data_IF_756344855332
#
_entry.id   IF_756344855332
#
_cell.length_a   1.000
_cell.length_b   1.000
_cell.length_c   1.000
_cell.angle_alpha   90.00
_cell.angle_beta   90.00
_cell.angle_gamma   90.00
#
_symmetry.space_group_name_H-M   'P 1'
#
loop_
_entity.id
_entity.type
_entity.pdbx_description
1 polymer ?
#
# COMPACT_ATOMS: atom_id res chain seq x y z
N UNK A 1 53.37 14.81 33.48
CA UNK A 1 51.94 15.35 32.90
C UNK A 1 51.44 14.47 31.91
N UNK A 2 50.83 13.97 32.53
CA UNK A 2 49.75 12.75 32.09
C UNK A 2 48.95 13.20 30.82
N UNK A 3 49.25 12.81 29.44
CA UNK A 3 47.71 12.55 28.77
C UNK A 3 47.63 11.33 27.96
N UNK A 4 46.80 10.86 28.38
CA UNK A 4 46.15 9.73 27.51
C UNK A 4 46.05 9.69 25.96
N UNK A 5 46.24 8.59 25.70
CA UNK A 5 46.04 8.06 23.69
C UNK A 5 44.66 7.84 23.44
N UNK A 6 44.22 8.66 22.66
CA UNK A 6 42.74 7.93 21.74
C UNK A 6 43.02 7.59 20.94
N UNK A 7 42.72 6.11 20.26
CA UNK A 7 42.90 5.27 19.11
C UNK A 7 41.72 5.95 18.25
N UNK A 8 41.43 6.33 17.47
CA UNK A 8 39.92 6.66 16.35
C UNK A 8 40.20 5.31 16.28
N UNK A 9 39.24 4.92 17.02
CA UNK A 9 38.08 3.75 16.43
C UNK A 9 36.82 4.39 15.60
N UNK A 10 36.93 3.87 13.92
CA UNK A 10 35.13 3.97 13.49
C UNK A 10 34.84 2.75 14.15
N UNK A 11 33.41 2.27 13.86
CA UNK A 11 32.69 1.48 13.52
C UNK A 11 31.15 2.08 13.05
N UNK A 12 31.07 1.86 11.85
CA UNK A 12 28.98 1.73 11.11
C UNK A 12 29.55 0.07 11.27
N UNK A 13 28.85 -0.36 12.43
CA UNK A 13 28.25 -1.07 12.63
C UNK A 13 26.80 -1.92 12.96
N UNK A 14 26.38 -2.65 11.85
CA UNK A 14 25.17 -2.91 12.00
C UNK A 14 24.95 -4.03 12.80
N UNK A 15 23.74 -3.30 14.00
CA UNK A 15 23.37 -4.44 15.00
C UNK A 15 22.06 -5.25 14.11
N UNK A 16 22.22 -6.62 14.06
CA UNK A 16 21.00 -7.25 13.62
C UNK A 16 20.38 -7.08 15.00
N UNK A 17 18.56 -6.61 14.61
CA UNK A 17 17.28 -6.39 15.19
C UNK A 17 16.88 -7.67 15.33
N UNK A 18 16.96 -8.68 16.08
CA UNK A 18 16.43 -10.09 16.40
C UNK A 18 15.26 -9.51 16.95
N UNK A 19 14.57 -9.56 15.76
CA UNK A 19 13.00 -9.87 16.16
C UNK A 19 12.31 -9.77 14.24
N UNK A 20 12.09 -11.25 14.55
CA UNK A 20 11.45 -11.44 12.75
C UNK A 20 10.05 -11.29 13.27
N UNK A 21 9.34 -10.16 12.35
CA UNK A 21 7.56 -10.33 12.20
C UNK A 21 7.15 -11.77 11.59
N UNK A 22 6.46 -12.57 12.08
CA UNK A 22 5.68 -13.89 11.77
C UNK A 22 4.86 -14.12 10.18
N UNK A 23 5.09 -12.89 9.38
CA UNK A 23 5.11 -12.73 7.97
C UNK A 23 6.54 -12.62 7.30
N UNK A 24 7.74 -12.15 7.87
CA UNK A 24 8.74 -12.87 7.25
C UNK A 24 9.24 -11.45 6.24
N UNK A 25 8.80 -10.21 6.39
CA UNK A 25 9.24 -9.02 6.04
C UNK A 25 10.16 -8.04 7.22
N UNK A 26 11.93 -7.72 6.91
CA UNK A 26 12.01 -6.79 7.48
C UNK A 26 11.49 -5.37 7.15
N UNK A 27 10.96 -4.84 8.12
CA UNK A 27 11.31 -3.38 7.94
C UNK A 27 12.71 -2.41 7.90
N UNK A 28 13.17 -2.10 6.95
CA UNK A 28 14.68 -1.33 6.62
C UNK A 28 14.48 -0.05 6.60
N UNK A 29 14.50 1.12 8.30
CA UNK A 29 14.31 1.96 7.93
C UNK A 29 15.91 2.71 8.37
N UNK A 30 16.01 3.71 7.65
CA UNK A 30 17.27 4.83 7.68
C UNK A 30 16.99 5.45 8.28
N UNK A 31 17.36 6.51 9.26
CA UNK A 31 17.39 7.64 10.00
C UNK A 31 16.76 8.44 9.56
N UNK A 32 15.44 8.76 9.30
CA UNK A 32 14.38 9.83 8.99
C UNK A 32 13.07 10.67 9.86
N UNK A 33 12.76 11.60 9.84
CA UNK A 33 11.43 11.73 10.65
C UNK A 33 10.32 11.04 10.14
N UNK A 34 9.59 10.69 11.17
CA UNK A 34 8.52 10.00 10.18
C UNK A 34 8.00 9.42 9.71
N UNK A 35 7.50 8.34 9.20
CA UNK A 35 7.06 7.40 8.45
C UNK A 35 5.59 7.46 8.51
N UNK A 36 5.02 8.21 7.78
CA UNK A 36 3.17 8.19 7.61
C UNK A 36 2.81 7.26 6.22
N UNK A 37 4.03 7.01 5.93
CA UNK A 37 3.60 5.98 4.27
C UNK A 37 3.64 4.92 5.08
N UNK A 38 2.31 4.11 4.57
CA UNK A 38 2.08 2.20 4.81
C UNK A 38 2.13 1.65 3.64
N UNK A 39 2.38 0.62 3.60
CA UNK A 39 2.18 -0.43 1.95
C UNK A 39 1.69 -1.58 2.34
N UNK A 40 0.60 -2.73 2.15
CA UNK A 40 0.60 -3.79 1.94
C UNK A 40 0.42 -4.42 0.71
N UNK A 41 0.35 -5.92 -0.12
CA UNK A 41 0.21 -6.50 -0.90
C UNK A 41 -0.93 -6.92 -0.41
N UNK A 42 -2.12 -6.60 -1.43
CA UNK A 42 -3.93 -7.15 -1.57
C UNK A 42 -3.49 -8.41 -2.62
N UNK A 43 -4.50 -9.31 -1.78
CA UNK A 43 -4.79 -10.23 -3.15
C UNK A 43 -6.16 -10.34 -3.20
N UNK A 44 -7.02 -10.41 -4.38
CA UNK A 44 -8.13 -10.34 -3.94
C UNK A 44 -8.69 -12.09 -5.30
N UNK A 45 -9.62 -12.29 -5.19
CA UNK A 45 -10.13 -14.13 -5.89
C UNK A 45 -11.12 -13.36 -6.96
N UNK A 46 -11.02 -13.78 -7.63
CA UNK A 46 -12.54 -13.84 -8.42
C UNK A 46 -13.98 -13.19 -7.95
N UNK A 47 -14.22 -12.34 -8.13
CA UNK A 47 -15.36 -11.64 -7.72
C UNK A 47 -15.23 -10.44 -6.25
N UNK A 48 -14.10 -10.35 -5.96
CA UNK A 48 -13.51 -9.42 -4.71
C UNK A 48 -13.49 -8.32 -5.08
N UNK A 49 -13.70 -7.12 -4.27
CA UNK A 49 -13.60 -5.88 -4.38
C UNK A 49 -13.36 -5.23 -2.95
N UNK A 50 -12.68 -4.08 -3.14
CA UNK A 50 -13.19 -3.35 -1.70
C UNK A 50 -14.81 -2.47 -1.78
N UNK A 51 -15.24 -2.38 -0.50
CA UNK A 51 -15.99 -1.14 -0.48
C UNK A 51 -15.91 -0.35 -1.43
N UNK A 52 -16.60 0.72 -1.27
CA UNK A 52 -16.19 2.23 -1.73
C UNK A 52 -15.45 3.02 -0.40
N UNK A 53 -14.59 3.93 -1.21
CA UNK A 53 -13.73 4.41 0.30
C UNK A 53 -12.50 6.06 -0.53
N UNK A 54 -11.95 6.12 0.64
CA UNK A 54 -11.63 7.51 0.12
C UNK A 54 -10.17 7.40 1.19
N UNK A 55 -9.43 7.84 0.42
CA UNK A 55 -7.51 8.32 0.96
C UNK A 55 -7.69 9.73 1.21
N UNK A 56 -6.81 10.33 2.30
CA UNK A 56 -7.25 11.51 2.63
C UNK A 56 -5.66 12.00 2.49
N UNK A 57 -4.73 10.95 1.71
CA UNK A 57 -3.68 11.66 1.24
C UNK A 57 -3.38 11.28 -0.63
N UNK A 58 -4.42 10.40 -0.68
CA UNK A 58 -4.39 9.66 -2.18
C UNK A 58 -3.66 8.43 -1.91
N UNK A 59 -3.51 7.53 -2.77
CA UNK A 59 -3.06 6.14 -3.11
C UNK A 59 -2.53 5.82 -4.41
N UNK A 60 -1.25 5.13 -4.33
CA UNK A 60 -0.52 4.32 -5.56
C UNK A 60 -1.19 2.58 -5.49
N UNK A 61 -1.62 2.62 -6.30
CA UNK A 61 -1.42 0.98 -6.58
C UNK A 61 -0.70 0.50 -7.73
N UNK A 62 -0.04 -0.72 -7.50
CA UNK A 62 1.37 -1.31 -8.24
C UNK A 62 0.79 -2.84 -8.73
N UNK A 63 0.22 -3.00 -10.08
CA UNK A 63 -0.29 -3.95 -9.78
C UNK A 63 1.01 -5.40 -10.52
N UNK A 64 0.52 -6.68 -9.59
CA UNK A 64 1.79 -7.42 -9.56
C UNK A 64 1.28 -8.94 -9.92
N UNK A 65 -0.02 -9.21 -10.42
CA UNK A 65 -0.67 -10.71 -11.02
C UNK A 65 -2.02 -10.05 -11.24
N UNK A 66 -2.02 -11.05 -12.38
CA UNK A 66 -3.60 -11.46 -12.29
C UNK A 66 -4.32 -10.27 -13.41
N UNK A 67 -5.47 -10.09 -13.23
CA UNK A 67 -6.01 -8.57 -13.89
C UNK A 67 -7.60 -8.14 -13.04
N UNK A 68 -7.76 -7.07 -12.83
CA UNK A 68 -8.24 -6.33 -11.98
C UNK A 68 -9.37 -4.87 -12.41
N UNK A 69 -9.51 -4.68 -11.88
CA UNK A 69 -10.98 -3.66 -11.75
C UNK A 69 -10.58 -2.22 -11.03
N UNK A 70 -10.42 -1.34 -11.49
CA UNK A 70 -10.96 -0.26 -10.51
C UNK A 70 -11.97 0.95 -10.97
N UNK A 71 -12.43 1.70 -10.15
CA UNK A 71 -13.27 2.32 -10.96
C UNK A 71 -13.39 3.97 -9.78
N UNK A 72 -13.18 5.42 -10.10
CA UNK A 72 -13.31 6.16 -9.03
C UNK A 72 -15.47 6.84 -9.54
N UNK A 73 -15.93 7.37 -8.50
CA UNK A 73 -17.52 7.56 -8.45
C UNK A 73 -17.59 7.86 -9.95
N UNK A 74 -18.82 8.02 -10.33
CA UNK A 74 -19.18 8.85 -11.70
C UNK A 74 -18.16 8.32 -13.35
N UNK A 75 -16.72 8.03 -12.85
CA UNK A 75 -15.96 7.40 -13.61
C UNK A 75 -16.54 5.98 -14.32
N UNK A 76 -15.31 5.01 -15.85
CA UNK A 76 -16.03 4.19 -16.35
C UNK A 76 -15.33 3.30 -15.37
N UNK A 77 -15.97 2.11 -15.44
CA UNK A 77 -14.59 0.86 -14.88
C UNK A 77 -13.14 0.78 -15.99
N UNK A 78 -12.34 0.89 -15.20
CA UNK A 78 -10.90 0.18 -16.22
C UNK A 78 -10.28 -0.98 -15.29
N UNK A 79 -9.54 -1.41 -16.61
CA UNK A 79 -8.89 -3.09 -16.40
C UNK A 79 -7.64 -3.07 -16.21
N UNK A 80 -6.88 -3.34 -14.98
CA UNK A 80 -5.73 -3.11 -14.53
C UNK A 80 -4.85 -4.21 -14.73
N UNK A 81 -3.93 -4.35 -14.97
CA UNK A 81 -2.69 -5.65 -15.50
C UNK A 81 -1.32 -5.55 -15.16
N UNK A 82 -0.66 -6.56 -14.88
CA UNK A 82 0.97 -6.22 -14.26
C UNK A 82 1.58 -5.19 -14.71
N UNK A 83 2.16 -4.34 -13.63
CA UNK A 83 3.16 -3.26 -14.57
C UNK A 83 2.66 -2.12 -14.23
N UNK A 84 1.20 -1.86 -14.37
CA UNK A 84 0.02 -0.74 -14.44
C UNK A 84 0.30 -0.25 -13.08
N UNK A 85 0.27 1.19 -12.95
CA UNK A 85 0.47 2.29 -11.71
C UNK A 85 -0.69 2.82 -12.11
N UNK A 86 -1.87 2.47 -10.77
CA UNK A 86 -2.63 3.35 -10.01
C UNK A 86 -2.49 4.82 -9.42
N UNK A 87 -3.17 5.67 -10.23
CA UNK A 87 -3.36 6.56 -8.22
C UNK A 87 -4.93 7.50 -8.34
N UNK A 88 -4.79 7.23 -6.93
CA UNK A 88 -6.18 8.03 -7.05
C UNK A 88 -5.94 8.99 -6.09
N UNK A 89 -6.57 10.09 -6.26
CA UNK A 89 -6.50 11.81 -5.46
C UNK A 89 -6.94 11.50 -4.70
N UNK A 90 -6.49 12.43 -3.87
CA UNK A 90 -6.75 12.67 -2.26
C UNK A 90 -8.24 13.01 -2.54
N UNK A 91 -9.03 12.20 -1.15
CA UNK A 91 -10.49 12.56 -1.32
C UNK A 91 -11.39 12.02 -2.61
N UNK A 92 -10.61 11.77 -3.50
CA UNK A 92 -11.43 10.35 -4.45
C UNK A 92 -11.86 9.77 -4.46
N UNK A 93 -13.62 8.93 -4.15
CA UNK A 93 -13.95 8.08 -3.69
C UNK A 93 -14.01 6.99 -5.22
N UNK A 94 -13.70 5.86 -4.35
CA UNK A 94 -13.05 4.42 -5.39
C UNK A 94 -13.19 3.05 -4.69
N UNK A 95 -13.20 2.50 -5.89
CA UNK A 95 -13.09 0.75 -5.53
C UNK A 95 -11.49 0.09 -6.23
N UNK A 96 -11.28 -0.63 -5.47
CA UNK A 96 -10.80 -1.46 -6.63
C UNK A 96 -10.69 -3.48 -6.63
N UNK A 97 -10.27 -4.19 -7.06
CA UNK A 97 -10.53 -5.73 -7.45
C UNK A 97 -10.48 -6.45 -8.57
N UNK A 98 -10.73 -7.97 -8.48
CA UNK A 98 -10.36 -8.65 -9.51
C UNK A 98 -11.52 -8.53 -10.26
N UNK A 99 -11.24 -9.06 -11.24
CA UNK A 99 -12.55 -9.34 -12.33
C UNK A 99 -13.52 -10.26 -11.79
N UNK A 100 -14.60 -10.55 -12.94
CA UNK A 100 -15.67 -11.60 -12.65
C UNK A 100 -14.74 -13.18 -12.51
N UNK A 101 -13.88 -13.44 -13.41
CA UNK A 101 -13.42 -14.34 -13.79
C UNK A 101 -11.90 -14.67 -13.41
N UNK A 102 -11.39 -13.62 -12.70
CA UNK A 102 -9.40 -13.52 -12.80
C UNK A 102 -9.08 -12.54 -11.35
N UNK A 103 -8.86 -13.53 -10.79
CA UNK A 103 -8.05 -12.61 -9.53
C UNK A 103 -6.50 -11.77 -9.85
N UNK A 104 -6.43 -10.98 -8.42
CA UNK A 104 -5.58 -9.75 -8.92
C UNK A 104 -4.87 -9.52 -7.55
N UNK A 105 -3.43 -9.50 -7.63
CA UNK A 105 -2.67 -9.04 -6.79
C UNK A 105 -1.79 -7.80 -7.16
N UNK A 106 -2.05 -6.52 -6.37
CA UNK A 106 -1.39 -5.04 -6.58
C UNK A 106 -0.85 -5.13 -4.62
N UNK A 107 0.24 -3.83 -5.07
CA UNK A 107 0.78 -3.71 -3.75
C UNK A 107 0.01 -1.77 -3.29
N UNK A 108 -1.10 -1.76 -2.52
CA UNK A 108 -1.13 -0.79 -2.04
C UNK A 108 -0.25 0.30 -1.53
N UNK A 109 -0.14 1.25 -1.69
CA UNK A 109 1.11 2.51 -0.97
C UNK A 109 0.13 3.81 -1.09
N UNK A 110 -0.02 4.19 0.46
CA UNK A 110 -0.62 5.58 0.90
C UNK A 110 -0.16 6.11 2.46
N UNK A 111 -0.46 6.90 2.37
CA UNK A 111 -0.07 8.36 3.67
C UNK A 111 -1.37 8.01 4.54
N UNK A 112 -1.20 7.76 6.37
CA UNK A 112 -2.02 8.09 7.35
C UNK A 112 -2.06 9.72 7.62
N UNK A 113 -3.64 10.41 7.48
CA UNK A 113 -3.64 11.61 8.33
C UNK A 113 -4.55 10.95 9.63
N UNK A 114 -4.42 11.95 10.63
CA UNK A 114 -4.77 11.24 11.94
C UNK A 114 -4.97 9.78 12.23
N UNK A 115 -4.01 9.04 12.12
CA UNK A 115 -3.95 8.21 12.35
C UNK A 115 -4.66 7.16 11.40
N UNK A 116 -5.36 7.43 10.55
CA UNK A 116 -6.19 6.70 9.39
C UNK A 116 -5.83 6.64 8.08
N UNK A 117 -5.34 5.74 7.01
CA UNK A 117 -5.28 5.87 5.53
C UNK A 117 -6.39 5.77 4.70
N UNK A 118 -6.81 5.46 5.31
CA UNK A 118 -8.49 5.13 4.45
C UNK A 118 -9.76 5.21 5.54
N UNK A 119 -10.77 6.03 4.61
CA UNK A 119 -12.48 6.45 5.25
C UNK A 119 -13.06 5.14 4.39
N UNK A 120 -13.52 4.62 4.62
CA UNK A 120 -14.68 3.01 4.30
C UNK A 120 -15.83 3.32 4.50
N UNK A 121 -16.97 3.41 3.15
CA UNK A 121 -18.21 3.90 2.88
C UNK A 121 -18.73 2.96 3.03
N UNK A 122 -19.94 2.63 1.94
CA UNK A 122 -20.56 1.52 1.43
C UNK A 122 -20.19 0.59 0.66
N UNK A 123 -20.96 -0.97 0.82
CA UNK A 123 -20.03 -1.95 -0.10
C UNK A 123 -20.83 -1.77 -2.00
N UNK A 124 -19.49 -1.60 -2.73
CA UNK A 124 -19.67 -1.92 -3.87
C UNK A 124 -21.15 -3.14 -4.62
N UNK A 125 -22.11 -2.46 -4.73
CA UNK A 125 -23.25 -3.30 -5.21
C UNK A 125 -22.79 -4.10 -6.37
N UNK A 126 -23.71 -5.45 -6.36
CA UNK A 126 -23.64 -6.28 -7.72
C UNK A 126 -23.90 -5.53 -8.77
N UNK A 127 -24.52 -4.91 -8.56
CA UNK A 127 -25.18 -3.68 -10.14
C UNK A 127 -23.79 -3.04 -11.17
N UNK A 128 -22.97 -2.31 -9.47
CA UNK A 128 -22.27 -1.11 -9.78
C UNK A 128 -20.82 -2.22 -10.38
N UNK A 129 -20.65 -3.30 -9.78
CA UNK A 129 -19.43 -4.03 -10.08
C UNK A 129 -19.54 -4.70 -11.47
N UNK A 130 -21.10 -4.99 -12.27
CA UNK A 130 -21.26 -5.26 -13.40
C UNK A 130 -21.52 -4.37 -14.77
N UNK A 131 -21.40 -3.04 -14.26
CA UNK A 131 -21.40 -1.96 -15.21
C UNK A 131 -20.45 -1.48 -16.22
#
# INVERSE_FOLDING_TARGET
MQRLGLRHDRPGGLRPLDNPDPAGGCLVHWPGQHQQTGGARLTFAPGARTAWQTHPLGQTLIVTAGLGWVQREGGAVKEIRPGDVVWFEAGERHWHGATTTTGISHIAIQEKRDGSPVDRIEHVTDAQYRA
#
